data_IF_215373036327
#
_entry.id   IF_215373036327
#
_cell.length_a   1.000
_cell.length_b   1.000
_cell.length_c   1.000
_cell.angle_alpha   90.00
_cell.angle_beta   90.00
_cell.angle_gamma   90.00
#
_symmetry.space_group_name_H-M   'P 1'
#
loop_
_entity.id
_entity.type
_entity.pdbx_description
1 polymer ?
#
# COMPACT_ATOMS: atom_id res chain seq x y z
N UNK A 1 -29.95 -24.59 10.11
CA UNK A 1 -28.69 -24.78 10.30
C UNK A 1 -28.41 -23.70 8.98
N UNK A 2 -28.04 -24.26 7.94
CA UNK A 2 -27.33 -23.54 6.78
C UNK A 2 -28.34 -22.52 5.92
N UNK A 3 -29.58 -22.83 5.64
CA UNK A 3 -30.44 -21.89 5.21
C UNK A 3 -31.02 -21.18 6.01
N UNK A 4 -30.92 -21.23 7.63
CA UNK A 4 -31.15 -20.17 8.23
C UNK A 4 -30.50 -18.88 8.49
N UNK A 5 -28.75 -19.40 8.73
CA UNK A 5 -27.61 -18.41 8.29
C UNK A 5 -27.80 -17.49 6.68
N UNK A 6 -28.18 -18.34 6.09
CA UNK A 6 -28.13 -17.64 4.75
C UNK A 6 -29.32 -16.62 4.57
N UNK A 7 -30.75 -16.97 5.25
CA UNK A 7 -31.82 -16.04 5.03
C UNK A 7 -31.22 -14.96 6.20
N UNK A 8 -30.42 -15.22 7.36
CA UNK A 8 -30.33 -14.17 8.31
C UNK A 8 -28.90 -13.28 7.60
N UNK A 9 -28.50 -13.60 6.91
CA UNK A 9 -27.32 -12.74 6.15
C UNK A 9 -28.41 -11.98 4.83
N UNK A 10 -29.17 -12.70 4.27
CA UNK A 10 -30.07 -12.31 3.55
C UNK A 10 -31.12 -10.91 3.74
N UNK A 11 -31.62 -11.16 5.15
CA UNK A 11 -32.91 -10.08 5.23
C UNK A 11 -31.65 -8.95 6.13
N UNK A 12 -30.31 -9.01 6.26
CA UNK A 12 -29.34 -7.81 6.86
C UNK A 12 -28.69 -7.70 5.84
N UNK A 13 -28.81 -7.97 4.46
CA UNK A 13 -28.02 -7.42 3.71
C UNK A 13 -29.21 -6.24 3.11
N UNK A 14 -30.37 -7.11 2.78
CA UNK A 14 -31.56 -6.45 2.33
C UNK A 14 -31.55 -4.99 3.48
N UNK A 15 -31.83 -5.06 4.67
CA UNK A 15 -32.19 -4.08 5.59
C UNK A 15 -31.29 -3.10 5.57
N UNK A 16 -29.79 -3.45 5.52
CA UNK A 16 -29.07 -2.33 4.99
C UNK A 16 -29.09 -1.79 3.62
N UNK A 17 -29.67 -2.27 2.71
CA UNK A 17 -30.05 -1.82 1.25
C UNK A 17 -31.90 -0.50 1.47
N UNK A 18 -32.35 -1.27 2.27
CA UNK A 18 -33.85 -0.65 2.25
C UNK A 18 -34.06 0.33 2.95
N UNK A 19 -33.10 0.98 4.22
CA UNK A 19 -32.91 1.81 4.66
C UNK A 19 -32.16 2.98 3.41
N UNK A 20 -33.66 3.19 2.84
CA UNK A 20 -32.95 5.06 1.75
C UNK A 20 -32.11 5.58 3.22
N UNK A 21 -31.55 6.27 2.27
CA UNK A 21 -30.56 7.19 2.82
C UNK A 21 -31.25 8.07 3.24
N UNK A 22 -31.52 9.01 4.27
CA UNK A 22 -32.31 9.99 4.82
C UNK A 22 -31.48 10.96 3.42
N UNK A 23 -32.34 11.78 2.64
CA UNK A 23 -31.84 12.46 1.89
C UNK A 23 -31.29 13.89 2.51
N UNK A 24 -29.82 13.71 2.88
CA UNK A 24 -29.04 14.70 3.05
C UNK A 24 -28.57 15.48 1.56
N UNK A 25 -27.97 16.52 2.30
CA UNK A 25 -26.88 17.38 1.22
C UNK A 25 -25.46 16.75 1.30
N UNK A 26 -25.08 16.52 0.63
CA UNK A 26 -23.44 16.00 0.70
C UNK A 26 -22.85 17.77 0.47
N UNK A 27 -22.60 18.26 1.49
CA UNK A 27 -21.55 19.71 2.14
C UNK A 27 -20.99 19.33 2.50
N UNK A 28 -19.40 20.38 3.00
CA UNK A 28 -18.93 20.45 3.29
C UNK A 28 -18.17 19.97 4.82
N UNK A 29 -19.58 20.21 5.76
CA UNK A 29 -19.66 19.52 7.10
C UNK A 29 -19.34 17.68 6.97
N UNK A 30 -19.95 17.23 5.91
CA UNK A 30 -20.28 15.67 5.72
C UNK A 30 -18.84 15.31 5.92
N UNK A 31 -18.40 16.16 4.71
CA UNK A 31 -16.55 15.56 4.15
C UNK A 31 -15.34 16.08 5.68
N UNK A 32 -15.63 16.74 6.52
CA UNK A 32 -14.86 17.51 7.45
C UNK A 32 -14.90 16.22 8.60
N UNK A 33 -16.54 15.33 8.99
CA UNK A 33 -16.76 14.89 9.86
C UNK A 33 -16.50 13.32 9.60
N UNK A 34 -16.16 12.89 8.03
CA UNK A 34 -15.71 11.63 7.57
C UNK A 34 -14.08 11.88 7.93
N UNK A 35 -13.75 13.02 7.68
CA UNK A 35 -12.41 13.08 7.83
C UNK A 35 -11.87 12.95 9.14
N UNK A 36 -12.50 13.34 10.40
CA UNK A 36 -12.53 13.18 11.26
C UNK A 36 -13.00 11.53 12.37
N UNK A 37 -13.44 10.95 11.76
CA UNK A 37 -13.82 9.40 12.04
C UNK A 37 -12.87 8.57 11.52
N UNK A 38 -12.61 9.49 10.54
CA UNK A 38 -11.53 8.47 9.59
C UNK A 38 -9.89 8.35 10.79
N UNK A 39 -9.85 9.87 10.90
CA UNK A 39 -8.62 9.98 12.17
C UNK A 39 -8.67 9.48 13.58
N UNK A 40 -10.15 8.88 14.33
CA UNK A 40 -9.70 8.15 15.16
C UNK A 40 -9.04 6.77 14.65
N UNK A 41 -8.82 6.27 13.73
CA UNK A 41 -8.44 5.00 13.27
C UNK A 41 -7.09 4.98 12.30
N UNK A 42 -6.65 6.43 12.36
CA UNK A 42 -5.32 6.77 11.78
C UNK A 42 -3.84 6.24 12.62
N UNK A 43 -2.75 5.85 11.82
CA UNK A 43 -1.70 5.60 12.82
C UNK A 43 -0.65 6.40 12.80
N UNK A 44 -0.80 7.94 13.68
CA UNK A 44 0.06 8.84 13.40
C UNK A 44 1.34 8.67 13.29
N UNK A 45 2.06 7.77 13.56
CA UNK A 45 3.93 6.78 13.42
C UNK A 45 3.98 6.77 12.63
N UNK A 46 2.96 5.14 11.95
CA UNK A 46 2.96 4.45 11.15
C UNK A 46 2.28 4.62 9.24
N UNK A 47 1.29 5.77 9.45
CA UNK A 47 0.49 6.27 8.74
C UNK A 47 -0.15 5.02 8.05
N UNK A 48 -1.24 5.19 7.39
CA UNK A 48 -2.69 4.37 7.72
C UNK A 48 -3.38 4.11 8.48
N UNK A 49 -4.55 3.35 8.03
CA UNK A 49 -5.97 3.34 9.02
C UNK A 49 -6.20 1.99 9.38
N UNK A 50 -5.81 1.79 10.80
CA UNK A 50 -6.34 0.36 11.55
C UNK A 50 -5.06 -0.06 11.75
N UNK A 51 -4.96 -1.33 12.40
CA UNK A 51 -3.78 -2.18 12.68
C UNK A 51 -3.49 -3.21 11.58
N UNK A 52 -2.22 -4.60 12.44
CA UNK A 52 -2.23 -5.52 11.34
C UNK A 52 -3.22 -6.73 11.40
N UNK A 53 -3.62 -7.00 10.09
CA UNK A 53 -2.13 -6.58 9.18
C UNK A 53 -2.94 -5.22 8.40
N UNK A 54 -2.34 -4.93 8.07
CA UNK A 54 -2.23 -3.46 7.26
C UNK A 54 -2.36 -3.25 5.89
N UNK A 55 -3.34 -2.40 5.62
CA UNK A 55 -4.05 -2.30 3.79
C UNK A 55 -3.54 -1.05 3.64
N UNK A 56 -3.20 -0.49 1.72
CA UNK A 56 -3.10 0.60 1.79
C UNK A 56 -4.77 1.11 1.75
N UNK A 57 -5.62 0.71 1.69
CA UNK A 57 -7.01 1.25 1.82
C UNK A 57 -7.30 2.67 0.77
N UNK A 58 -7.34 1.90 -0.90
CA UNK A 58 -6.47 3.59 -2.12
C UNK A 58 -8.04 4.10 -1.86
N UNK A 59 -9.03 3.78 -1.63
CA UNK A 59 -10.50 4.64 -1.96
C UNK A 59 -10.34 5.28 -0.32
N UNK A 60 -9.71 5.22 0.76
CA UNK A 60 -9.88 5.60 1.90
C UNK A 60 -8.94 6.94 1.86
N UNK A 61 -8.07 6.80 0.73
CA UNK A 61 -6.70 7.64 0.57
C UNK A 61 -7.05 8.94 -0.48
N UNK A 62 -7.57 7.89 -1.69
CA UNK A 62 -8.16 8.79 -3.03
C UNK A 62 -9.12 9.55 -1.94
N UNK A 63 -9.89 9.91 -0.72
CA UNK A 63 -10.84 10.35 0.01
C UNK A 63 -9.85 11.42 0.50
N UNK A 64 -9.01 11.31 1.24
CA UNK A 64 -7.73 12.05 2.04
C UNK A 64 -7.53 13.00 1.20
N UNK A 65 -6.69 12.81 -0.02
CA UNK A 65 -5.92 13.31 -1.28
C UNK A 65 -7.47 14.71 -1.61
N UNK A 66 -8.68 14.24 -1.69
CA UNK A 66 -9.72 15.28 -2.27
C UNK A 66 -9.95 16.03 -0.82
N UNK A 67 -10.07 15.56 0.10
CA UNK A 67 -10.50 16.82 1.29
C UNK A 67 -9.25 17.31 1.56
N UNK A 68 -7.75 17.00 1.74
CA UNK A 68 -6.47 17.75 1.57
C UNK A 68 -6.60 19.00 0.01
N UNK A 69 -7.05 18.77 -0.78
CA UNK A 69 -6.99 19.81 -1.70
C UNK A 69 -7.94 20.89 -1.49
N UNK A 70 -9.13 20.21 -0.75
CA UNK A 70 -10.02 21.27 0.04
C UNK A 70 -9.88 22.22 0.82
N UNK A 71 -8.34 22.06 1.66
CA UNK A 71 -7.70 22.77 2.48
C UNK A 71 -7.95 22.22 3.55
N UNK A 72 -8.57 21.28 3.85
CA UNK A 72 -8.65 20.48 5.47
C UNK A 72 -7.18 19.82 5.81
N UNK A 73 -6.05 20.47 7.13
CA UNK A 73 -5.14 20.67 7.06
C UNK A 73 -4.70 18.60 7.18
N UNK A 74 -5.48 18.54 8.61
CA UNK A 74 -5.61 17.08 9.23
C UNK A 74 -5.97 16.11 8.06
N UNK A 75 -6.49 16.13 6.91
CA UNK A 75 -5.97 15.32 5.92
C UNK A 75 -5.09 15.32 5.09
N UNK A 76 -4.35 16.67 4.67
CA UNK A 76 -2.72 16.98 4.57
C UNK A 76 -2.21 16.12 5.18
N UNK A 77 -2.12 16.07 6.55
CA UNK A 77 -1.20 15.33 7.31
C UNK A 77 -1.23 13.68 7.26
N UNK A 78 -2.47 13.43 7.20
CA UNK A 78 -2.71 11.86 7.51
C UNK A 78 -2.08 11.22 5.77
N UNK A 79 -2.56 11.82 4.74
CA UNK A 79 -2.29 11.40 3.05
C UNK A 79 -0.64 11.44 3.18
N UNK A 80 0.22 12.48 4.24
CA UNK A 80 1.79 12.26 3.48
C UNK A 80 1.92 11.45 4.43
N UNK A 81 1.77 11.42 5.82
CA UNK A 81 2.04 10.45 6.61
C UNK A 81 1.98 8.97 5.88
N UNK A 82 1.39 8.57 6.01
CA UNK A 82 0.64 7.56 4.90
C UNK A 82 1.76 7.04 3.99
N UNK A 83 2.01 8.25 2.88
CA UNK A 83 2.54 7.86 1.31
C UNK A 83 3.83 8.40 1.78
N UNK A 84 4.37 8.58 2.94
CA UNK A 84 5.84 8.47 2.87
C UNK A 84 6.17 7.22 3.89
N UNK A 85 5.05 6.59 4.74
CA UNK A 85 5.83 5.58 5.19
C UNK A 85 5.18 4.18 4.56
N UNK A 86 4.50 3.90 3.47
CA UNK A 86 4.45 3.18 2.66
C UNK A 86 5.82 2.83 1.50
N UNK A 87 5.83 4.34 1.25
CA UNK A 87 7.18 4.64 0.00
C UNK A 87 8.29 4.14 1.04
N UNK A 88 8.40 4.30 2.22
CA UNK A 88 9.73 3.81 3.26
C UNK A 88 9.70 2.51 3.77
N UNK A 89 8.44 1.78 3.26
CA UNK A 89 8.08 0.32 4.16
C UNK A 89 8.29 -0.92 3.09
N UNK A 90 8.64 -1.87 3.29
CA UNK A 90 8.53 -3.42 2.48
C UNK A 90 7.41 -3.65 1.77
N UNK A 91 6.34 -2.91 1.73
CA UNK A 91 5.26 -2.89 1.30
C UNK A 91 5.41 -2.29 -0.41
N UNK A 92 6.24 -1.56 -0.65
CA UNK A 92 6.91 -0.89 -1.87
C UNK A 92 8.28 -1.98 -2.03
N UNK A 93 8.70 -2.31 -3.04
CA UNK A 93 9.39 -3.13 -3.42
C UNK A 93 10.30 -2.00 -3.84
N UNK A 94 11.57 -2.00 -2.52
CA UNK A 94 12.64 -1.35 -3.07
C UNK A 94 13.44 -0.86 -4.22
N UNK A 95 13.58 -2.31 -4.96
CA UNK A 95 14.71 -2.90 -6.03
C UNK A 95 13.77 -2.75 -7.23
N UNK A 96 12.26 -3.64 -7.37
CA UNK A 96 11.69 -3.74 -8.44
C UNK A 96 10.96 -3.12 -8.45
N UNK A 97 10.37 -2.44 -7.55
CA UNK A 97 9.30 -1.36 -7.76
C UNK A 97 7.56 -1.67 -7.95
N UNK A 98 6.88 -0.95 -7.77
CA UNK A 98 5.51 -1.72 -7.53
C UNK A 98 5.20 -2.25 -5.89
N UNK A 99 3.76 -2.17 -5.58
CA UNK A 99 3.45 -2.38 -4.20
C UNK A 99 2.65 -3.86 -3.73
N UNK A 100 3.27 -4.47 -2.89
CA UNK A 100 2.70 -5.38 -2.95
C UNK A 100 1.11 -5.66 -1.82
N UNK A 101 -0.09 -6.26 -1.57
CA UNK A 101 -1.27 -6.56 -1.54
C UNK A 101 -1.38 -5.66 -0.44
N UNK A 102 -0.35 -6.22 0.74
CA UNK A 102 -0.74 -5.66 2.27
C UNK A 102 0.93 -5.79 3.13
N UNK A 103 0.49 -5.24 4.66
CA UNK A 103 1.86 -6.18 5.14
C UNK A 103 1.30 -6.92 6.53
N UNK A 104 1.45 -8.10 6.87
CA UNK A 104 0.89 -8.76 7.80
C UNK A 104 1.38 -7.87 9.39
N UNK A 105 2.31 -7.20 9.44
CA UNK A 105 2.58 -6.46 10.36
C UNK A 105 1.94 -4.95 10.02
N UNK A 106 1.72 -4.02 11.55
CA UNK A 106 1.64 -2.35 11.21
C UNK A 106 2.36 -1.62 10.98
N UNK A 107 3.89 -1.99 10.38
CA UNK A 107 4.31 -0.98 10.14
C UNK A 107 4.97 -0.93 9.05
N UNK A 108 4.43 -1.90 7.79
CA UNK A 108 4.58 -1.15 6.48
C UNK A 108 5.64 -2.18 6.10
N UNK A 109 6.16 -3.04 7.07
CA UNK A 109 7.64 -3.77 7.24
C UNK A 109 7.50 -5.27 5.82
N UNK A 110 6.85 -6.25 6.77
CA UNK A 110 6.70 -7.31 5.77
C UNK A 110 5.61 -7.93 5.22
N UNK A 111 5.99 -7.53 4.16
CA UNK A 111 4.36 -7.66 2.73
C UNK A 111 4.15 -8.99 2.59
N UNK A 112 2.81 -9.32 2.39
CA UNK A 112 2.33 -10.34 1.98
C UNK A 112 2.87 -10.10 -0.05
N UNK A 113 3.64 -10.99 -0.18
CA UNK A 113 4.73 -10.35 -1.17
C UNK A 113 3.72 -10.84 -2.60
N UNK A 114 2.20 -11.41 -2.11
CA UNK A 114 1.41 -11.18 -3.41
C UNK A 114 1.43 -9.11 -4.24
N UNK A 115 1.22 -9.32 -5.63
CA UNK A 115 1.30 -8.01 -6.13
C UNK A 115 -0.34 -7.87 -7.11
N UNK A 116 -0.54 -7.54 -7.04
CA UNK A 116 -2.30 -7.14 -7.84
C UNK A 116 -2.03 -5.92 -8.63
N UNK A 117 -2.26 -5.88 -9.91
CA UNK A 117 -2.44 -5.18 -11.00
C UNK A 117 -3.50 -4.21 -10.76
N UNK A 118 -4.40 -4.28 -10.12
CA UNK A 118 -5.75 -3.29 -9.48
C UNK A 118 -4.88 -2.52 -8.05
N UNK A 119 -4.58 -3.03 -7.17
CA UNK A 119 -3.45 -2.02 -6.25
C UNK A 119 -2.84 -1.39 -6.72
N UNK A 120 -1.75 -1.78 -7.54
CA UNK A 120 -0.53 -1.09 -8.39
C UNK A 120 -1.36 0.52 -9.04
N UNK A 121 -2.28 0.09 -9.70
CA UNK A 121 -2.72 0.77 -10.54
C UNK A 121 -3.31 2.29 -9.80
N UNK A 122 -4.26 1.48 -8.88
CA UNK A 122 -4.94 2.55 -7.72
C UNK A 122 -3.63 3.57 -7.18
N UNK A 123 -2.71 2.87 -6.45
CA UNK A 123 -1.10 3.96 -5.65
C UNK A 123 -0.63 4.41 -6.53
N UNK A 124 -0.41 4.02 -8.09
CA UNK A 124 0.24 4.63 -8.39
C UNK A 124 -0.28 6.52 -8.85
N UNK A 125 -1.78 6.28 -8.96
CA UNK A 125 -2.67 7.50 -8.94
C UNK A 125 -2.31 7.92 -7.68
N UNK A 126 -2.87 7.72 -6.55
CA UNK A 126 -2.58 8.19 -5.05
C UNK A 126 -0.95 8.91 -5.39
N UNK A 127 0.02 8.57 -5.31
CA UNK A 127 1.67 9.07 -5.86
C UNK A 127 1.01 10.19 -6.86
N UNK A 128 0.53 10.11 -7.91
CA UNK A 128 0.57 11.29 -8.63
C UNK A 128 0.04 12.22 -8.00
N UNK A 129 -1.24 11.97 -7.57
CA UNK A 129 -2.03 13.18 -7.28
C UNK A 129 -1.53 13.59 -5.38
N UNK A 130 -0.64 13.12 -5.05
CA UNK A 130 0.19 13.40 -4.12
C UNK A 130 1.26 14.21 -4.67
N UNK A 131 1.86 13.79 -5.23
CA UNK A 131 3.09 15.11 -5.96
C UNK A 131 2.29 16.10 -6.49
N UNK A 132 0.84 16.47 -7.46
CA UNK A 132 0.30 17.65 -7.55
C UNK A 132 -0.08 18.29 -6.42
N UNK A 133 -0.35 17.79 -5.30
CA UNK A 133 -0.77 18.10 -3.80
C UNK A 133 -0.02 19.05 -3.40
N UNK A 134 1.41 18.01 -2.93
CA UNK A 134 2.72 18.72 -2.25
C UNK A 134 4.23 19.46 -3.17
N UNK A 135 4.18 18.77 -4.43
CA UNK A 135 5.27 18.91 -5.35
C UNK A 135 6.37 18.13 -4.31
N UNK A 136 6.15 17.12 -4.35
CA UNK A 136 7.39 16.07 -3.19
C UNK A 136 7.72 15.88 -4.53
N UNK A 137 8.57 15.75 -4.89
CA UNK A 137 9.24 14.50 -5.92
C UNK A 137 9.65 13.21 -6.05
N UNK A 138 9.68 12.84 -4.96
CA UNK A 138 9.87 11.56 -4.41
C UNK A 138 8.30 10.86 -4.47
N UNK A 139 6.88 11.23 -4.70
CA UNK A 139 5.83 10.68 -4.60
C UNK A 139 5.78 10.69 -5.98
N UNK A 140 6.21 11.34 -7.26
CA UNK A 140 6.48 10.96 -8.88
C UNK A 140 7.54 9.79 -8.83
N UNK A 141 8.51 10.27 -8.37
CA UNK A 141 9.76 8.63 -8.39
C UNK A 141 8.94 7.37 -8.00
N UNK A 142 8.23 7.72 -6.84
CA UNK A 142 7.60 5.79 -6.46
C UNK A 142 6.19 6.20 -7.50
N UNK A 143 5.57 6.96 -7.91
CA UNK A 143 4.92 6.47 -9.11
C UNK A 143 5.41 6.64 -10.80
N UNK A 144 6.25 6.86 -10.74
CA UNK A 144 7.47 6.38 -11.97
C UNK A 144 7.57 4.42 -12.00
N UNK A 145 8.31 4.46 -10.73
CA UNK A 145 8.78 2.76 -10.46
C UNK A 145 7.58 2.47 -10.68
N UNK A 146 6.33 2.56 -9.75
CA UNK A 146 5.41 1.96 -9.94
C UNK A 146 4.57 1.12 -11.35
N UNK A 147 4.62 2.18 -11.96
CA UNK A 147 4.58 1.91 -14.15
C UNK A 147 5.17 1.06 -14.45
N UNK A 148 6.89 1.31 -14.30
CA UNK A 148 7.41 0.86 -14.65
C UNK A 148 7.72 -0.45 -14.65
N UNK A 149 7.08 -0.89 -13.05
CA UNK A 149 6.87 -2.15 -13.03
C UNK A 149 5.56 -2.59 -13.72
N UNK A 150 4.49 -2.13 -13.80
CA UNK A 150 3.63 -2.63 -14.86
C UNK A 150 3.69 -2.97 -15.85
N UNK A 151 4.62 -2.34 -16.83
CA UNK A 151 4.37 -2.12 -17.68
C UNK A 151 6.35 -3.06 -17.87
N UNK A 152 6.58 -3.68 -16.99
CA UNK A 152 7.81 -4.57 -17.19
C UNK A 152 7.24 -5.82 -17.11
N UNK A 153 6.54 -6.10 -15.94
CA UNK A 153 6.02 -7.70 -15.17
C UNK A 153 4.70 -7.68 -15.10
N UNK A 154 3.75 -6.66 -15.69
CA UNK A 154 1.97 -6.91 -15.65
C UNK A 154 1.77 -6.64 -16.85
N UNK A 155 2.67 -6.50 -18.09
CA UNK A 155 2.01 -6.14 -19.11
C UNK A 155 2.25 -7.23 -20.29
N UNK A 156 1.10 -8.20 -20.61
CA UNK A 156 1.44 -9.07 -21.13
C UNK A 156 2.19 -8.59 -22.88
N UNK A 157 2.95 -9.53 -24.00
CA UNK A 157 2.96 -8.91 -24.95
C UNK A 157 2.53 -8.75 -26.25
N UNK A 158 1.07 -9.71 -26.32
CA UNK A 158 0.22 -9.46 -27.15
C UNK A 158 -0.86 -8.03 -26.71
N UNK A 159 -0.75 -7.35 -25.32
CA UNK A 159 -1.16 -5.84 -25.10
C UNK A 159 -1.99 -5.90 -24.01
N UNK A 160 -2.11 -6.81 -23.08
CA UNK A 160 -3.11 -7.24 -22.27
C UNK A 160 -2.20 -6.70 -20.96
N UNK A 161 -3.09 -7.26 -19.73
CA UNK A 161 -2.42 -6.87 -18.55
C UNK A 161 -2.63 -8.52 -17.99
N UNK A 162 -1.85 -8.78 -17.01
CA UNK A 162 -2.08 -9.86 -15.90
C UNK A 162 -2.54 -9.58 -15.14
N UNK A 163 -3.40 -9.67 -14.28
CA UNK A 163 -4.27 -9.47 -13.03
C UNK A 163 -3.46 -9.44 -11.38
N UNK A 164 -3.10 -10.38 -11.61
CA UNK A 164 -1.45 -10.76 -10.38
C UNK A 164 -0.21 -11.27 -10.69
N UNK A 165 0.63 -10.96 -9.54
CA UNK A 165 1.58 -11.99 -9.40
C UNK A 165 2.06 -12.33 -8.37
N UNK A 166 1.86 -13.85 -8.14
CA UNK A 166 1.89 -14.30 -6.79
C UNK A 166 2.97 -14.34 -5.91
N UNK A 167 2.91 -14.74 -4.96
CA UNK A 167 3.98 -14.56 -3.64
C UNK A 167 4.67 -16.17 -3.91
N UNK A 168 4.16 -16.95 -4.45
CA UNK A 168 4.79 -18.53 -4.62
C UNK A 168 6.08 -18.57 -5.49
N UNK A 169 7.32 -18.43 -4.95
CA UNK A 169 8.71 -18.45 -5.56
C UNK A 169 9.19 -20.27 -5.38
N UNK A 170 8.98 -20.89 -6.11
CA UNK A 170 9.87 -22.32 -5.70
C UNK A 170 9.59 -23.09 -4.77
N UNK A 171 8.05 -22.62 -4.40
CA UNK A 171 7.19 -23.37 -2.86
C UNK A 171 8.08 -22.88 -1.88
N UNK A 172 8.51 -21.75 -1.80
CA UNK A 172 9.02 -20.49 -0.47
C UNK A 172 8.43 -19.36 -0.99
N UNK A 173 7.47 -18.99 0.05
CA UNK A 173 6.91 -17.76 0.14
C UNK A 173 7.84 -16.43 -0.07
N UNK A 174 7.58 -15.04 -0.69
CA UNK A 174 8.75 -14.47 -0.92
C UNK A 174 10.75 -14.22 -1.59
N UNK A 175 10.74 -15.17 -1.80
CA UNK A 175 12.00 -15.46 -1.99
C UNK A 175 12.89 -14.52 -2.78
N UNK A 176 11.87 -14.10 -3.76
CA UNK A 176 12.90 -12.87 -4.91
C UNK A 176 12.81 -11.74 -4.13
N UNK A 177 12.35 -11.54 -2.91
CA UNK A 177 12.08 -10.21 -2.15
C UNK A 177 12.96 -10.59 -0.80
N UNK A 178 13.90 -10.82 -0.64
CA UNK A 178 14.71 -11.70 0.69
C UNK A 178 16.35 -11.73 0.39
N UNK A 179 16.98 -10.86 0.89
CA UNK A 179 18.73 -10.64 0.74
C UNK A 179 19.41 -10.80 1.90
N UNK A 180 20.30 -11.49 1.87
CA UNK A 180 21.15 -11.96 2.63
C UNK A 180 22.69 -10.92 2.32
N UNK A 181 23.57 -10.06 3.24
CA UNK A 181 24.83 -9.50 3.24
C UNK A 181 25.32 -9.86 1.81
N UNK A 182 25.92 -11.22 1.62
CA UNK A 182 26.56 -12.18 1.11
C UNK A 182 26.29 -11.38 -0.47
N UNK A 183 24.85 -11.89 -0.65
CA UNK A 183 24.69 -11.89 -2.15
C UNK A 183 24.22 -10.50 -2.86
N UNK A 184 23.81 -9.71 -1.71
CA UNK A 184 24.18 -8.00 -1.91
C UNK A 184 25.74 -7.56 -2.25
N UNK A 185 26.37 -8.12 -1.37
CA UNK A 185 27.92 -7.90 -1.79
C UNK A 185 28.64 -8.46 -3.03
N UNK A 186 28.19 -9.96 -3.26
CA UNK A 186 28.56 -10.64 -4.76
C UNK A 186 28.26 -9.32 -5.79
N UNK A 187 27.00 -8.94 -5.69
CA UNK A 187 26.78 -7.92 -6.91
C UNK A 187 27.03 -6.80 -7.01
N UNK A 188 27.23 -6.22 -6.20
CA UNK A 188 27.10 -4.71 -5.79
C UNK A 188 29.02 -4.63 -5.34
N UNK A 189 29.46 -5.86 -5.20
CA UNK A 189 30.83 -5.64 -4.66
C UNK A 189 30.95 -5.49 -3.32
N UNK A 190 32.36 -5.50 -2.61
CA UNK A 190 32.33 -5.39 -0.81
C UNK A 190 31.95 -4.00 -0.44
N UNK A 191 32.43 -2.56 -0.81
CA UNK A 191 32.59 -1.34 -0.74
C UNK A 191 30.50 -0.90 -0.82
N UNK A 192 30.47 -1.45 -1.81
CA UNK A 192 28.86 -0.52 -2.11
C UNK A 192 28.12 -1.88 -1.87
N UNK A 193 28.72 -3.14 -1.44
CA UNK A 193 27.25 -4.02 -1.31
C UNK A 193 27.40 -3.44 0.77
N UNK A 194 28.48 -3.48 1.27
CA UNK A 194 28.47 -2.64 2.32
C UNK A 194 27.39 -1.34 2.96
N UNK A 195 28.11 -0.38 2.12
CA UNK A 195 26.90 0.71 1.89
C UNK A 195 25.68 0.43 1.77
N UNK A 196 24.65 -0.53 0.83
CA UNK A 196 23.27 -0.89 0.15
C UNK A 196 22.80 -1.47 1.79
N UNK A 197 24.01 -2.18 2.07
CA UNK A 197 23.36 -3.10 3.28
C UNK A 197 23.28 -2.29 4.23
N UNK A 198 24.02 -1.79 4.88
CA UNK A 198 23.60 -0.04 6.16
C UNK A 198 22.63 0.28 5.71
N UNK A 199 22.28 0.91 4.42
CA UNK A 199 20.86 2.05 4.18
C UNK A 199 19.85 1.18 4.15
N UNK A 200 20.02 -0.50 3.90
CA UNK A 200 18.82 -0.82 3.90
C UNK A 200 18.73 -1.99 5.17
N UNK A 201 19.24 -1.63 6.05
CA UNK A 201 19.14 -2.57 7.60
C UNK A 201 19.43 -4.44 7.25
N UNK A 202 20.27 -4.35 5.83
CA UNK A 202 20.88 -5.81 5.73
C UNK A 202 21.46 -6.75 6.15
N UNK A 203 21.19 -7.32 7.22
CA UNK A 203 22.01 -7.78 8.38
C UNK A 203 22.17 -9.72 8.07
N UNK A 204 23.14 -10.03 8.73
CA UNK A 204 23.16 -11.38 8.78
C UNK A 204 22.19 -12.46 9.42
N UNK A 205 22.02 -11.71 10.93
CA UNK A 205 20.63 -11.90 11.25
C UNK A 205 18.98 -11.82 10.75
N UNK A 206 19.35 -11.41 9.76
CA UNK A 206 17.65 -10.61 9.26
C UNK A 206 17.10 -9.89 9.78
N UNK A 207 15.80 -9.44 9.46
CA UNK A 207 14.86 -8.80 9.84
C UNK A 207 13.16 -9.70 9.14
N UNK A 208 13.99 -10.57 8.58
CA UNK A 208 12.66 -11.41 8.57
C UNK A 208 13.08 -13.18 8.09
N UNK A 209 13.02 -14.34 8.54
CA UNK A 209 13.42 -15.55 8.37
C UNK A 209 14.49 -15.97 8.01
N UNK A 210 15.77 -15.00 9.19
CA UNK A 210 16.73 -15.59 8.87
C UNK A 210 17.84 -14.27 7.69
N UNK A 211 16.74 -13.54 6.82
CA UNK A 211 17.04 -12.70 5.70
C UNK A 211 16.69 -11.09 6.17
N UNK A 212 16.83 -10.13 4.96
CA UNK A 212 16.59 -8.93 5.55
C UNK A 212 15.63 -8.45 4.14
N UNK A 213 14.16 -8.03 4.25
CA UNK A 213 13.23 -7.11 3.35
C UNK A 213 13.54 -6.07 3.18
#
# INVERSE_FOLDING_TARGET
DLLENANQIATFIRDAHTAAPAAGTIDDEVVDNAVESLAGRFDPVNGGFGGAPKFPQASVLEFMLRAARRGTPRALEMITTTLDQMANGGIHDQVGGGFHRYTVDAIWLVPHFEKMLYDNAQIARLYLDGWRLTRNDRYRQVCERTLEYVLREMTDPDGGFYSAQDADSEGIEGKFFVWSPSEVTDVLGLADGERFCRWFDITPSGNFEGHSI
#
